data_IF_668001768023
#
_entry.id   IF_668001768023
#
_cell.length_a   1.000
_cell.length_b   1.000
_cell.length_c   1.000
_cell.angle_alpha   90.00
_cell.angle_beta   90.00
_cell.angle_gamma   90.00
#
_symmetry.space_group_name_H-M   'P 1'
#
loop_
_entity.id
_entity.type
_entity.pdbx_description
1 polymer ?
#
# COMPACT_ATOMS: atom_id res chain seq x y z
N UNK A 1 2.64 -8.47 -11.75
CA UNK A 1 2.81 -8.06 -10.90
C UNK A 1 4.30 -6.98 -10.48
N UNK A 2 5.01 -6.60 -11.92
CA UNK A 2 6.18 -6.17 -11.61
C UNK A 2 5.84 -4.51 -11.68
N UNK A 3 4.79 -4.22 -12.54
CA UNK A 3 4.62 -2.92 -12.67
C UNK A 3 4.13 -2.13 -11.13
N UNK A 4 3.58 -3.31 -10.45
CA UNK A 4 3.11 -2.14 -9.22
C UNK A 4 4.20 -2.23 -8.38
N UNK A 5 5.08 -2.76 -8.36
CA UNK A 5 6.48 -3.15 -7.78
C UNK A 5 6.71 -1.84 -7.91
N UNK A 6 7.00 -1.62 -9.38
CA UNK A 6 7.93 -0.31 -10.17
C UNK A 6 6.98 0.71 -9.43
N UNK A 7 6.07 0.88 -9.50
CA UNK A 7 5.06 2.43 -9.25
C UNK A 7 5.30 2.04 -7.74
N UNK A 8 5.61 1.57 -6.86
CA UNK A 8 6.13 1.74 -5.33
C UNK A 8 7.41 2.77 -5.55
N UNK A 9 8.18 2.36 -6.39
CA UNK A 9 9.70 3.16 -6.55
C UNK A 9 9.77 4.54 -6.23
N UNK A 10 8.24 5.78 -6.32
CA UNK A 10 8.13 6.82 -5.78
C UNK A 10 8.94 7.08 -4.86
N UNK A 11 8.56 5.71 -3.36
CA UNK A 11 8.70 5.83 -2.08
C UNK A 11 10.20 6.42 -2.07
N UNK A 12 11.16 5.40 -2.49
CA UNK A 12 12.45 5.42 -2.78
C UNK A 12 12.97 7.00 -3.22
N UNK A 13 12.46 7.29 -4.32
CA UNK A 13 13.00 8.04 -5.29
C UNK A 13 12.87 9.42 -4.65
N UNK A 14 11.80 9.51 -3.38
CA UNK A 14 12.13 10.47 -2.98
C UNK A 14 12.66 10.67 -1.06
N UNK A 15 13.81 9.50 -1.16
CA UNK A 15 13.99 9.05 -0.15
C UNK A 15 13.75 8.50 1.07
N UNK A 16 12.00 7.58 1.27
CA UNK A 16 11.74 7.16 2.37
C UNK A 16 11.40 5.58 1.65
N UNK A 17 11.14 4.85 2.63
CA UNK A 17 10.57 3.43 2.22
C UNK A 17 9.77 3.42 3.57
N UNK A 18 9.27 2.19 3.52
CA UNK A 18 8.13 1.10 3.65
C UNK A 18 8.15 0.55 5.17
N UNK A 19 7.34 0.67 6.21
CA UNK A 19 7.46 -0.20 7.20
C UNK A 19 6.36 -1.49 7.28
N UNK A 20 5.50 -1.96 6.75
CA UNK A 20 4.87 -2.96 5.89
C UNK A 20 4.67 -3.08 4.58
N UNK A 21 4.09 -4.47 4.58
CA UNK A 21 3.32 -4.33 2.97
C UNK A 21 2.54 -3.36 2.61
N UNK A 22 2.94 -2.70 1.45
CA UNK A 22 2.20 -1.83 0.34
C UNK A 22 0.83 -2.38 0.16
N UNK A 23 0.74 -3.21 -0.67
CA UNK A 23 -0.55 -4.06 -1.05
C UNK A 23 -0.37 -5.29 -1.15
N UNK A 24 -1.71 -5.80 -0.09
CA UNK A 24 -2.35 -7.22 -0.27
C UNK A 24 -3.38 -7.45 -0.88
N UNK A 25 -3.68 -8.49 -0.94
CA UNK A 25 -5.35 -9.33 -1.33
C UNK A 25 -6.26 -8.63 -0.16
N UNK A 26 -7.35 -9.45 -0.19
CA UNK A 26 -8.22 -8.93 0.92
C UNK A 26 -9.65 -9.74 0.93
N UNK A 27 -10.22 -10.57 1.97
CA UNK A 27 -11.66 -11.05 1.94
C UNK A 27 -11.83 -11.10 3.51
N UNK A 28 -11.62 -13.06 3.43
CA UNK A 28 -11.49 -13.56 5.12
C UNK A 28 -10.24 -13.05 5.67
N UNK A 29 -9.28 -12.60 5.27
CA UNK A 29 -7.96 -12.57 5.41
C UNK A 29 -6.74 -11.83 4.90
N UNK A 30 -5.38 -11.90 5.11
CA UNK A 30 -4.35 -11.44 4.55
C UNK A 30 -4.20 -12.24 3.55
N UNK A 31 -3.79 -12.18 2.45
CA UNK A 31 -4.03 -13.17 1.03
C UNK A 31 -2.86 -12.84 -0.23
N UNK A 32 -2.61 -13.16 -1.16
CA UNK A 32 -2.03 -12.84 -2.25
C UNK A 32 -3.25 -11.86 -3.22
N UNK A 33 -2.53 -10.96 -3.67
CA UNK A 33 -1.02 -10.50 -3.76
C UNK A 33 -0.38 -10.05 -2.93
N UNK A 34 0.77 -10.38 -1.93
CA UNK A 34 1.41 -9.81 -0.85
C UNK A 34 2.77 -8.71 -1.64
N UNK A 35 2.66 -7.43 -1.86
CA UNK A 35 3.85 -6.79 -2.18
C UNK A 35 4.04 -5.61 -1.52
N UNK A 36 5.87 -5.84 -1.27
CA UNK A 36 6.19 -4.60 -0.52
C UNK A 36 6.60 -3.50 -1.32
N UNK A 37 7.74 -3.37 -1.02
CA UNK A 37 8.70 -2.47 -2.10
C UNK A 37 10.26 -2.83 -2.51
N UNK A 38 10.92 -2.02 -3.40
CA UNK A 38 12.28 -2.57 -3.71
C UNK A 38 13.20 -2.69 -2.60
N UNK A 39 13.29 -1.58 -1.59
CA UNK A 39 14.40 -1.73 -0.42
C UNK A 39 13.29 -2.05 0.84
N UNK A 40 12.12 -3.06 0.99
CA UNK A 40 11.81 -3.99 1.90
C UNK A 40 10.80 -4.52 1.28
N UNK A 41 11.20 -6.01 0.37
CA UNK A 41 10.29 -6.92 -0.06
C UNK A 41 9.55 -7.70 0.55
N UNK A 42 8.13 -7.74 0.52
CA UNK A 42 7.85 -8.93 1.44
C UNK A 42 8.03 -10.80 0.94
N UNK A 43 8.82 -10.93 0.09
CA UNK A 43 9.18 -12.08 -0.68
C UNK A 43 9.19 -12.01 -1.55
N UNK A 44 9.47 -13.25 -2.57
CA UNK A 44 9.34 -13.58 -3.59
C UNK A 44 7.95 -12.20 -4.54
N UNK A 45 8.39 -12.18 -5.39
CA UNK A 45 7.13 -11.24 -6.80
C UNK A 45 6.26 -12.17 -6.57
N UNK A 46 4.77 -12.25 -6.30
CA UNK A 46 3.85 -12.85 -6.84
C UNK A 46 3.74 -12.94 -8.46
N UNK A 47 4.16 -14.03 -9.09
CA UNK A 47 3.63 -14.86 -10.24
C UNK A 47 2.29 -14.70 -10.69
N UNK A 48 1.89 -13.80 -10.95
CA UNK A 48 0.23 -13.55 -11.08
C UNK A 48 0.06 -12.57 -11.68
N UNK A 49 -1.56 -12.06 -11.72
CA UNK A 49 -2.09 -10.80 -12.53
C UNK A 49 -3.39 -10.27 -11.86
N UNK A 50 -3.28 -9.16 -11.73
CA UNK A 50 -4.90 -8.68 -11.15
C UNK A 50 -5.80 -9.22 -12.22
N UNK A 51 -7.32 -10.28 -11.39
CA UNK A 51 -8.07 -10.46 -12.26
C UNK A 51 -9.73 -9.74 -12.01
N UNK A 52 -10.18 -9.38 -12.56
CA UNK A 52 -11.94 -8.84 -12.39
C UNK A 52 -12.42 -9.65 -11.11
N UNK A 53 -12.73 -8.36 -10.25
CA UNK A 53 -13.63 -8.77 -8.71
C UNK A 53 -12.61 -9.45 -7.85
N UNK A 54 -11.02 -9.26 -7.88
CA UNK A 54 -10.15 -9.24 -6.78
C UNK A 54 -10.01 -8.26 -5.82
N UNK A 55 -10.48 -7.87 -4.66
CA UNK A 55 -10.32 -7.19 -3.07
C UNK A 55 -9.07 -7.37 -3.23
N UNK A 56 -8.02 -5.99 -3.43
CA UNK A 56 -6.95 -5.99 -2.94
C UNK A 56 -6.60 -4.50 -1.52
N UNK A 57 -5.99 -4.41 -0.93
CA UNK A 57 -5.99 -3.34 0.22
C UNK A 57 -4.29 -2.66 -0.56
N UNK A 58 -4.36 -1.06 -0.93
CA UNK A 58 -3.39 -0.50 -1.27
C UNK A 58 -3.01 0.50 -0.17
N UNK A 59 -1.90 0.24 0.04
CA UNK A 59 -1.52 0.94 1.76
C UNK A 59 -0.42 1.08 1.57
N UNK A 60 0.28 2.75 1.24
CA UNK A 60 1.46 2.73 1.34
C UNK A 60 1.45 3.54 2.55
N UNK A 61 2.49 2.35 3.26
CA UNK A 61 3.02 3.13 4.77
C UNK A 61 4.66 3.94 5.29
N UNK A 62 4.61 5.21 4.85
CA UNK A 62 5.98 5.67 4.11
C UNK A 62 6.58 6.15 5.24
N UNK A 63 7.61 5.94 5.52
CA UNK A 63 8.33 6.04 7.01
C UNK A 63 10.04 6.92 6.35
N UNK A 64 10.53 8.03 7.38
CA UNK A 64 11.54 8.24 7.19
C UNK A 64 12.70 6.73 7.51
N UNK A 65 13.98 7.24 6.55
CA UNK A 65 15.15 6.09 6.58
C UNK A 65 16.05 6.19 8.02
N UNK A 66 15.81 6.93 8.96
CA UNK A 66 16.60 6.99 9.86
C UNK A 66 16.76 5.94 10.79
N UNK A 67 18.71 5.46 10.95
CA UNK A 67 19.05 4.31 11.66
C UNK A 67 18.55 4.28 13.19
N UNK A 68 18.09 5.41 14.00
CA UNK A 68 17.54 5.26 15.16
C UNK A 68 16.10 5.18 14.89
N UNK A 69 15.69 4.12 15.04
CA UNK A 69 14.14 3.68 15.12
C UNK A 69 13.43 4.85 16.19
N UNK A 70 13.77 5.55 17.39
CA UNK A 70 13.09 6.04 18.20
C UNK A 70 13.35 7.65 16.91
N UNK A 71 13.27 7.81 16.20
CA UNK A 71 13.76 9.08 15.40
C UNK A 71 12.69 8.55 14.46
N UNK A 72 11.94 7.95 13.85
CA UNK A 72 11.79 7.54 12.53
C UNK A 72 9.80 8.09 12.64
N UNK A 73 9.65 8.92 11.49
CA UNK A 73 8.02 8.88 11.52
C UNK A 73 7.52 8.98 10.43
N UNK A 74 6.31 8.57 10.12
CA UNK A 74 5.56 7.99 9.14
C UNK A 74 4.43 8.17 9.03
N UNK A 75 3.79 7.93 7.69
CA UNK A 75 2.34 7.97 7.29
C UNK A 75 1.90 6.65 6.81
N UNK A 76 0.87 6.55 6.77
CA UNK A 76 -0.13 5.31 6.42
C UNK A 76 -1.47 5.56 5.96
N UNK A 77 -1.91 5.53 4.56
CA UNK A 77 -2.97 5.61 3.65
C UNK A 77 -3.03 4.46 3.05
N UNK A 78 -4.26 4.28 3.51
CA UNK A 78 -4.88 2.60 2.74
C UNK A 78 -6.32 3.12 2.26
N UNK A 79 -6.51 2.25 0.82
CA UNK A 79 -7.24 2.30 -0.13
C UNK A 79 -8.07 0.51 -0.27
N UNK A 80 -8.97 0.18 -0.20
CA UNK A 80 -9.58 -1.25 -0.53
C UNK A 80 -10.43 -0.48 -1.85
N UNK A 81 -9.91 -1.17 -2.83
CA UNK A 81 -10.44 -1.52 -4.45
C UNK A 81 -11.07 -2.92 -4.79
N UNK A 82 -11.63 -2.95 -5.69
CA UNK A 82 -12.23 -4.14 -6.07
C UNK A 82 -11.66 -4.09 -7.73
N UNK A 83 -11.05 -4.69 -8.61
CA UNK A 83 -10.51 -4.67 -9.44
C UNK A 83 -11.53 -4.72 -10.16
N UNK A 84 -11.52 -3.76 -11.64
CA UNK A 84 -12.56 -4.01 -12.66
C UNK A 84 -12.13 -5.08 -13.61
N UNK A 85 -12.84 -5.01 -14.89
CA UNK A 85 -12.50 -5.20 -16.68
C UNK A 85 -11.19 -4.30 -16.72
N UNK A 86 -11.30 -3.12 -16.60
CA UNK A 86 -10.62 -2.12 -17.31
C UNK A 86 -10.08 -1.12 -15.98
N UNK A 87 -9.83 -1.67 -14.89
CA UNK A 87 -9.74 -0.54 -13.59
C UNK A 87 -10.12 -0.90 -12.55
N UNK A 88 -10.55 -0.35 -11.76
CA UNK A 88 -10.73 -0.29 -10.35
C UNK A 88 -12.14 0.29 -9.83
N UNK A 89 -12.65 -0.14 -8.97
CA UNK A 89 -13.68 0.52 -7.65
C UNK A 89 -13.13 0.71 -6.27
N UNK A 90 -13.37 1.86 -5.81
CA UNK A 90 -13.05 2.31 -4.34
C UNK A 90 -13.98 2.37 -3.80
N UNK A 91 -13.54 1.20 -2.26
CA UNK A 91 -14.90 0.46 -1.26
C UNK A 91 -14.74 1.43 -0.20
N UNK A 92 -13.69 2.04 0.27
CA UNK A 92 -13.84 3.05 1.00
C UNK A 92 -14.96 4.75 0.65
N UNK A 93 -15.64 4.95 1.49
CA UNK A 93 -16.18 6.28 1.63
C UNK A 93 -15.66 7.41 1.99
N UNK A 94 -14.67 7.23 2.78
CA UNK A 94 -14.24 8.02 3.68
C UNK A 94 -13.52 9.41 3.08
N UNK A 95 -14.04 9.85 3.97
CA UNK A 95 -13.00 11.36 2.81
C UNK A 95 -11.41 11.43 2.82
N UNK A 96 -10.50 11.97 1.91
CA UNK A 96 -9.04 11.62 1.89
C UNK A 96 -8.68 12.78 2.42
N UNK A 97 -7.68 12.45 3.40
CA UNK A 97 -6.93 14.20 4.04
C UNK A 97 -6.14 13.84 5.19
N UNK A 98 -5.38 14.72 5.96
CA UNK A 98 -4.93 14.47 6.97
C UNK A 98 -5.84 15.19 8.09
N UNK A 99 -6.56 14.02 8.80
CA UNK A 99 -7.34 15.04 10.09
C UNK A 99 -6.44 14.80 11.29
N UNK A 100 -7.41 15.96 11.64
CA UNK A 100 -6.88 15.97 13.31
C UNK A 100 -7.92 15.29 14.16
N UNK A 101 -7.60 14.58 14.99
CA UNK A 101 -8.26 14.35 16.16
C UNK A 101 -8.91 15.32 16.65
N UNK A 102 -10.65 15.28 17.17
CA UNK A 102 -11.47 16.12 17.59
C UNK A 102 -12.15 16.93 16.39
N UNK A 103 -11.46 17.07 15.57
CA UNK A 103 -12.20 17.85 14.56
C UNK A 103 -13.07 17.53 13.42
N UNK A 104 -13.90 18.39 13.64
CA UNK A 104 -15.34 17.88 12.70
C UNK A 104 -14.78 17.69 11.29
N UNK A 105 -14.99 16.16 10.55
CA UNK A 105 -15.27 16.45 9.13
C UNK A 105 -16.53 16.58 8.42
#
# INVERSE_FOLDING_TARGET
>A
MQDILDATGVIESKGYTVCDDLMHGFGGGYFQPIIGSRSRMSGPLPDMTLEENMTVVVQPNVITTDADESKRAGVQVGEMIRVTRDGFERLHRAPRGLFRAGRRI
#
